data_IF_855367535383
#
_entry.id   IF_855367535383
#
_cell.length_a   1.000
_cell.length_b   1.000
_cell.length_c   1.000
_cell.angle_alpha   90.00
_cell.angle_beta   90.00
_cell.angle_gamma   90.00
#
_symmetry.space_group_name_H-M   'P 1'
#
loop_
_entity.id
_entity.type
_entity.pdbx_description
1 polymer ?
#
# COMPACT_ATOMS: atom_id res chain seq x y z
N UNK A 1 11.09 -6.13 -4.11
CA UNK A 1 10.05 -5.19 -4.94
C UNK A 1 9.49 -4.29 -4.29
N UNK A 2 9.50 -3.20 -4.85
CA UNK A 2 9.52 -1.59 -3.94
C UNK A 2 7.66 -1.26 -4.23
N UNK A 3 7.06 -2.48 -3.58
CA UNK A 3 5.48 -2.81 -3.48
C UNK A 3 5.05 -1.02 -2.37
N UNK A 4 6.18 -0.49 -1.71
CA UNK A 4 5.45 1.41 -1.31
C UNK A 4 5.19 2.12 -1.84
N UNK A 5 5.57 1.93 -3.67
CA UNK A 5 5.24 2.52 -4.46
C UNK A 5 3.79 3.11 -4.65
N UNK A 6 3.36 1.82 -5.26
CA UNK A 6 1.72 1.75 -5.68
C UNK A 6 0.51 1.64 -4.00
N UNK A 7 1.59 1.05 -2.89
CA UNK A 7 0.70 1.41 -1.81
C UNK A 7 0.57 3.42 -1.50
N UNK A 8 1.54 3.62 -1.96
CA UNK A 8 1.53 6.03 -2.00
C UNK A 8 0.22 6.01 -2.39
N UNK A 9 0.38 5.63 -3.71
CA UNK A 9 -0.84 5.89 -4.50
C UNK A 9 -2.19 5.54 -4.40
N UNK A 10 -2.42 4.35 -3.54
CA UNK A 10 -3.77 3.99 -2.99
C UNK A 10 -3.90 5.06 -1.89
N UNK A 11 -3.01 5.80 -1.09
CA UNK A 11 -3.10 6.31 -0.18
C UNK A 11 -4.24 7.64 -0.80
N UNK A 12 -2.98 8.15 -1.93
CA UNK A 12 -4.12 8.84 -2.40
C UNK A 12 -5.54 8.63 -2.89
N UNK A 13 -5.83 7.59 -3.80
CA UNK A 13 -6.86 7.25 -3.80
C UNK A 13 -8.03 7.38 -2.75
N UNK A 14 -7.48 6.62 -1.63
CA UNK A 14 -8.14 6.35 -0.31
C UNK A 14 -8.75 7.90 0.18
N UNK A 15 -7.90 8.60 0.24
CA UNK A 15 -8.22 9.80 1.09
C UNK A 15 -9.16 10.77 0.54
N UNK A 16 -8.66 10.71 -0.95
CA UNK A 16 -9.32 11.14 -2.19
C UNK A 16 -11.16 10.87 -2.34
N UNK A 17 -11.42 10.17 -1.37
CA UNK A 17 -13.00 8.90 -1.59
C UNK A 17 -13.41 8.96 -0.26
N UNK A 18 -12.43 9.28 0.45
CA UNK A 18 -12.87 9.01 2.10
C UNK A 18 -13.75 10.32 2.40
N UNK A 19 -14.71 10.20 3.57
CA UNK A 19 -15.80 11.02 3.83
C UNK A 19 -15.35 12.21 4.87
N UNK A 20 -14.82 11.12 5.90
CA UNK A 20 -13.90 11.49 7.28
C UNK A 20 -12.25 11.30 7.38
N UNK A 21 -11.84 10.86 6.62
CA UNK A 21 -10.21 10.87 6.62
C UNK A 21 -9.08 9.85 7.51
N UNK A 22 -10.59 9.03 7.43
CA UNK A 22 -10.58 7.77 8.54
C UNK A 22 -10.61 6.43 7.95
N UNK A 23 -9.13 6.08 7.70
CA UNK A 23 -8.95 4.38 6.65
C UNK A 23 -8.33 3.53 7.40
N UNK A 24 -8.76 2.31 7.00
CA UNK A 24 -8.48 1.07 7.64
C UNK A 24 -7.18 0.18 6.96
N UNK A 25 -5.99 -0.52 8.04
CA UNK A 25 -5.17 -1.14 6.96
C UNK A 25 -5.24 -2.36 8.01
N UNK A 26 -5.71 -3.73 7.67
CA UNK A 26 -5.50 -4.72 7.88
C UNK A 26 -4.20 -5.21 7.15
N UNK A 27 -3.29 -5.78 8.71
CA UNK A 27 -1.71 -6.07 8.32
C UNK A 27 -1.57 -7.68 8.59
N UNK A 28 -0.64 -8.15 7.87
CA UNK A 28 -0.13 -9.73 8.26
C UNK A 28 0.25 -9.37 9.08
N UNK A 29 2.23 -9.13 9.49
CA UNK A 29 3.21 -9.42 10.25
C UNK A 29 4.12 -7.84 10.41
N UNK A 30 4.25 -7.98 11.47
CA UNK A 30 4.57 -6.51 11.96
C UNK A 30 6.48 -6.30 11.32
N UNK A 31 7.00 -6.80 9.86
CA UNK A 31 7.82 -6.65 9.38
C UNK A 31 8.16 -5.45 8.78
N UNK A 32 9.71 -5.03 8.00
CA UNK A 32 9.57 -3.61 7.58
C UNK A 32 8.86 -3.41 6.17
N UNK A 33 9.07 -4.62 5.71
CA UNK A 33 8.05 -4.26 4.15
C UNK A 33 6.53 -3.76 4.71
N UNK A 34 6.31 -4.78 5.95
CA UNK A 34 4.61 -4.26 5.35
C UNK A 34 4.32 -2.77 6.64
N UNK A 35 5.40 -2.51 6.74
CA UNK A 35 5.78 -1.14 7.68
C UNK A 35 5.68 -0.14 6.65
N UNK A 36 6.83 -0.52 5.79
CA UNK A 36 6.67 0.60 4.66
C UNK A 36 5.58 0.59 3.97
N UNK A 37 4.69 -0.18 4.00
CA UNK A 37 3.18 -0.33 2.96
C UNK A 37 2.58 0.64 3.94
N UNK A 38 2.02 0.81 5.07
CA UNK A 38 1.79 1.53 5.97
C UNK A 38 1.90 2.68 5.90
N UNK A 39 3.07 2.73 5.84
CA UNK A 39 3.75 4.51 5.89
C UNK A 39 3.69 5.10 4.45
N UNK A 40 3.61 4.33 3.25
CA UNK A 40 3.82 4.81 2.44
C UNK A 40 2.20 4.90 1.66
N UNK A 41 1.43 4.54 2.65
CA UNK A 41 -0.56 4.53 2.54
C UNK A 41 -0.68 5.74 3.20
N UNK A 42 0.16 6.24 4.55
CA UNK A 42 -0.54 7.09 4.63
C UNK A 42 0.20 8.27 4.37
N UNK A 43 1.28 7.98 4.20
CA UNK A 43 2.21 9.42 3.28
C UNK A 43 1.52 9.91 2.18
N UNK A 44 0.98 9.28 1.02
CA UNK A 44 0.39 9.37 0.00
C UNK A 44 -1.06 9.86 0.26
N UNK A 45 -1.83 9.51 1.35
CA UNK A 45 -3.21 10.17 2.07
C UNK A 45 -3.19 11.05 2.21
N UNK A 46 -1.88 11.33 2.83
CA UNK A 46 -1.48 13.02 3.48
C UNK A 46 -1.56 13.94 1.85
N UNK A 47 -0.89 13.57 1.43
CA UNK A 47 -0.67 14.60 -0.16
C UNK A 47 -2.31 15.33 0.05
N UNK A 48 -3.54 14.18 0.32
CA UNK A 48 -5.00 14.49 -0.45
C UNK A 48 -5.51 15.34 0.66
N UNK A 49 -5.54 14.82 2.07
CA UNK A 49 -6.15 15.29 3.57
C UNK A 49 -4.97 14.83 4.14
N UNK A 50 -4.24 16.20 5.10
CA UNK A 50 -3.25 15.84 5.85
C UNK A 50 -3.22 15.63 7.08
N UNK A 51 -4.76 15.86 7.32
CA UNK A 51 -5.47 15.28 8.46
C UNK A 51 -5.83 13.49 8.72
N UNK A 52 -5.16 13.15 7.65
CA UNK A 52 -6.29 11.53 7.70
C UNK A 52 -5.15 10.77 9.10
N UNK A 53 -6.40 9.80 9.16
CA UNK A 53 -6.01 8.96 10.70
C UNK A 53 -5.83 7.31 9.75
N UNK A 54 -4.50 6.63 10.32
CA UNK A 54 -4.87 5.12 9.09
C UNK A 54 -4.76 4.60 10.72
N UNK A 55 -5.73 3.46 11.09
CA UNK A 55 -5.66 2.57 11.76
C UNK A 55 -5.31 1.50 11.30
N UNK A 56 -4.65 0.56 11.94
CA UNK A 56 -4.28 -0.50 11.42
C UNK A 56 -4.25 -1.73 12.49
N UNK A 57 -5.16 -2.95 12.41
CA UNK A 57 -5.24 -4.19 12.71
C UNK A 57 -4.08 -5.38 12.36
N UNK A 58 -3.97 -5.80 12.98
CA UNK A 58 -2.96 -6.89 12.81
C UNK A 58 -3.18 -8.65 12.91
N UNK A 59 -3.36 -9.49 11.99
CA UNK A 59 -4.01 -10.75 11.96
C UNK A 59 -2.77 -11.28 12.19
N UNK A 60 -1.54 -11.34 12.12
CA UNK A 60 -0.48 -11.85 12.44
C UNK A 60 0.09 -12.98 12.00
N UNK A 61 -0.41 -12.97 10.58
CA UNK A 61 -0.28 -14.27 9.59
C UNK A 61 -0.39 -13.79 8.08
N UNK A 62 -0.19 -14.35 6.92
CA UNK A 62 -0.16 -13.60 5.63
C UNK A 62 -1.52 -13.97 5.04
N UNK A 63 -2.25 -15.29 5.65
CA UNK A 63 -3.20 -15.45 5.07
C UNK A 63 -4.51 -16.73 6.28
N UNK A 64 -5.15 -15.87 6.05
CA UNK A 64 -6.47 -16.44 7.35
C UNK A 64 -7.71 -16.19 7.49
N UNK A 65 -8.94 -16.03 6.43
CA UNK A 65 -9.62 -15.44 5.83
C UNK A 65 -10.60 -14.76 7.02
N UNK A 66 -10.64 -15.70 8.36
CA UNK A 66 -11.23 -15.03 9.66
C UNK A 66 -10.56 -13.72 10.22
N UNK A 67 -9.80 -14.60 10.28
CA UNK A 67 -9.19 -13.12 10.73
C UNK A 67 -8.96 -11.66 10.18
N UNK A 68 -8.87 -12.67 8.61
CA UNK A 68 -9.19 -10.95 8.05
C UNK A 68 -10.15 -10.33 7.79
N UNK A 69 -11.47 -11.02 7.85
CA UNK A 69 -12.41 -10.93 7.92
C UNK A 69 -12.89 -9.80 9.46
N UNK A 70 -12.73 -10.36 10.78
CA UNK A 70 -12.58 -9.99 11.74
C UNK A 70 -12.31 -8.67 12.20
N UNK A 71 -10.64 -8.89 11.66
CA UNK A 71 -9.75 -6.92 11.49
C UNK A 71 -10.55 -5.89 10.85
N UNK A 72 -11.17 -7.14 9.67
CA UNK A 72 -11.83 -5.85 8.49
C UNK A 72 -12.90 -5.01 9.64
N UNK A 73 -13.71 -6.13 10.24
CA UNK A 73 -15.12 -5.63 11.00
C UNK A 73 -14.52 -4.72 11.99
N UNK A 74 -13.42 -4.84 12.81
CA UNK A 74 -13.03 -4.19 13.94
C UNK A 74 -12.48 -3.07 13.11
N UNK A 75 -12.16 -2.78 12.34
CA UNK A 75 -11.82 -1.39 11.46
C UNK A 75 -13.19 -0.50 11.28
N UNK A 76 -14.09 -0.95 10.37
CA UNK A 76 -15.05 -0.61 10.12
C UNK A 76 -15.97 -0.17 11.56
N UNK A 77 -15.93 -0.78 12.23
CA UNK A 77 -16.58 -0.81 13.66
C UNK A 77 -15.94 0.51 14.37
N UNK A 78 -14.60 0.74 14.58
CA UNK A 78 -13.78 1.79 14.67
C UNK A 78 -14.16 3.29 13.75
N UNK A 79 -14.98 3.42 12.53
CA UNK A 79 -15.25 4.22 11.70
C UNK A 79 -14.31 4.67 10.56
N UNK A 80 -13.87 3.75 10.33
CA UNK A 80 -13.14 3.34 9.53
C UNK A 80 -14.09 3.18 7.46
N UNK A 81 -14.04 4.65 6.67
CA UNK A 81 -14.45 4.50 5.62
C UNK A 81 -14.36 4.35 4.34
N UNK A 82 -12.36 3.87 4.27
CA UNK A 82 -12.27 2.87 2.99
C UNK A 82 -11.55 2.14 3.88
N UNK A 83 -11.16 0.53 3.77
CA UNK A 83 -10.31 -0.08 3.73
C UNK A 83 -9.21 -1.01 3.12
N UNK A 84 -8.04 -0.74 3.53
CA UNK A 84 -7.30 -1.82 2.30
C UNK A 84 -6.47 -2.64 3.31
N UNK A 85 -5.40 -3.41 2.92
CA UNK A 85 -5.04 -4.95 3.24
C UNK A 85 -3.46 -5.05 2.91
N UNK A 86 -2.87 -5.64 3.45
CA UNK A 86 -1.48 -6.57 3.31
C UNK A 86 -1.49 -7.92 3.41
N UNK A 87 -2.68 -9.32 3.28
CA UNK A 87 -3.16 -10.01 3.60
C UNK A 87 -3.37 -10.96 2.08
N UNK A 88 -3.50 -12.10 2.31
CA UNK A 88 -3.46 -12.95 0.73
C UNK A 88 -4.99 -13.86 0.58
N UNK A 89 -5.68 -13.31 1.26
CA UNK A 89 -6.76 -13.72 1.09
C UNK A 89 -8.48 -12.68 0.81
N UNK A 90 -9.36 -12.99 0.29
CA UNK A 90 -10.35 -12.03 -0.24
C UNK A 90 -11.73 -11.73 0.75
N UNK A 91 -10.55 -12.32 2.12
CA UNK A 91 -12.16 -11.86 2.73
C UNK A 91 -12.07 -10.38 3.61
N UNK A 92 -11.05 -9.46 3.35
CA UNK A 92 -10.71 -8.00 3.64
C UNK A 92 -12.32 -7.87 2.13
N UNK A 93 -11.65 -8.07 1.02
CA UNK A 93 -12.90 -7.35 0.30
C UNK A 93 -13.94 -7.81 -0.01
N UNK A 94 -14.41 -9.35 0.33
CA UNK A 94 -15.61 -9.65 0.44
C UNK A 94 -16.23 -8.97 2.16
N UNK A 95 -15.66 -9.10 3.16
CA UNK A 95 -16.31 -8.35 4.40
C UNK A 95 -16.60 -6.73 3.70
N UNK A 96 -15.56 -5.89 3.29
CA UNK A 96 -16.14 -4.72 3.16
C UNK A 96 -16.97 -4.55 2.02
N UNK A 97 -17.51 -5.60 1.45
CA UNK A 97 -18.64 -5.34 0.49
C UNK A 97 -19.66 -5.49 0.73
N UNK A 98 -19.83 -6.42 1.79
CA UNK A 98 -20.98 -6.79 2.70
C UNK A 98 -21.64 -5.61 3.70
N UNK A 99 -20.24 -4.88 4.05
CA UNK A 99 -20.71 -4.12 4.69
C UNK A 99 -20.75 -2.81 4.68
N UNK A 100 -20.77 -2.41 2.86
CA UNK A 100 -21.00 -1.22 1.79
C UNK A 100 -19.99 -0.36 2.36
N UNK A 101 -18.64 -0.74 3.01
CA UNK A 101 -17.24 0.12 3.00
C UNK A 101 -16.55 -0.17 1.81
N UNK A 102 -16.06 0.91 1.40
CA UNK A 102 -14.97 1.19 -0.05
C UNK A 102 -13.46 0.35 0.21
N UNK A 103 -13.17 -0.17 -0.39
CA UNK A 103 -12.50 -1.29 -0.20
C UNK A 103 -10.95 -1.03 -1.45
N UNK A 104 -9.71 -1.38 -1.31
CA UNK A 104 -8.75 -1.41 -2.18
C UNK A 104 -7.98 -2.60 -1.76
N UNK A 105 -8.08 -3.24 -2.55
CA UNK A 105 -7.05 -4.47 -2.81
C UNK A 105 -6.22 -4.44 -2.89
N UNK A 106 -5.32 -5.68 -2.79
CA UNK A 106 -4.00 -6.06 -2.55
C UNK A 106 -3.86 -7.56 -3.30
N UNK A 107 -2.42 -7.43 -4.13
CA UNK A 107 -2.15 -8.90 -5.21
C UNK A 107 -3.02 -8.87 -6.30
N UNK A 108 -4.15 -8.62 -6.32
CA UNK A 108 -4.89 -8.70 -7.28
C UNK A 108 -6.14 -7.49 -7.40
N UNK A 109 -6.74 -7.39 -8.62
CA UNK A 109 -7.91 -6.95 -8.60
C UNK A 109 -8.98 -7.72 -8.09
N UNK A 110 -9.44 -8.06 -6.69
CA UNK A 110 -10.43 -8.75 -6.08
C UNK A 110 -12.11 -8.48 -6.34
N UNK A 111 -12.18 -7.77 -8.48
CA UNK A 111 -13.31 -7.72 -8.10
C UNK A 111 -14.60 -8.46 -8.36
N UNK A 112 -14.99 -9.53 -7.61
CA UNK A 112 -15.56 -10.79 -8.02
C UNK A 112 -16.16 -10.84 -6.19
N UNK A 113 -15.03 -10.54 -5.66
CA UNK A 113 -15.70 -10.64 -4.26
C UNK A 113 -15.61 -8.88 -3.96
N UNK A 114 -15.41 -8.05 -4.43
CA UNK A 114 -15.81 -6.97 -4.30
C UNK A 114 -16.51 -5.74 -5.13
N UNK A 115 -17.36 -6.53 -6.12
CA UNK A 115 -18.12 -5.81 -7.39
C UNK A 115 -18.53 -4.52 -7.45
N UNK A 116 -18.96 -3.49 -5.81
CA UNK A 116 -19.49 -2.58 -5.90
C UNK A 116 -18.83 -1.42 -5.03
N UNK A 117 -17.79 -1.84 -4.07
CA UNK A 117 -16.99 -1.12 -3.24
C UNK A 117 -15.57 -1.45 -3.47
N UNK A 118 -15.32 -1.59 -4.32
CA UNK A 118 -13.74 -1.70 -4.80
C UNK A 118 -13.38 -0.78 -5.60
N UNK A 119 -12.58 0.47 -5.37
CA UNK A 119 -12.12 1.24 -5.59
C UNK A 119 -10.51 1.33 -6.21
N UNK A 120 -9.99 0.13 -6.14
CA UNK A 120 -8.54 0.56 -6.64
C UNK A 120 -8.12 -1.08 -6.53
N UNK A 121 -7.00 -1.24 -6.56
CA UNK A 121 -5.99 -2.81 -6.33
C UNK A 121 -4.56 -2.07 -6.47
N UNK A 122 -3.91 -2.64 -5.29
CA UNK A 122 -2.31 -2.40 -5.54
C UNK A 122 -2.11 -3.95 -5.83
N UNK A 123 -1.35 -3.93 -7.22
CA UNK A 123 -1.19 -5.26 -7.88
C UNK A 123 -0.19 -5.50 -8.49
N UNK A 124 0.58 -6.40 -8.71
CA UNK A 124 1.75 -6.75 -8.81
C UNK A 124 1.68 -7.81 -10.48
N UNK A 125 2.55 -7.32 -11.41
CA UNK A 125 2.78 -7.28 -12.63
C UNK A 125 4.24 -8.19 -12.70
N UNK A 126 3.83 -9.47 -12.97
CA UNK A 126 5.10 -10.15 -13.05
C UNK A 126 5.47 -11.16 -14.10
N UNK A 127 4.37 -10.53 -15.11
CA UNK A 127 4.31 -11.20 -16.98
C UNK A 127 5.49 -11.06 -17.53
N UNK A 128 5.75 -9.43 -17.46
CA UNK A 128 7.07 -9.12 -18.64
C UNK A 128 7.95 -9.70 -17.25
N UNK A 129 8.13 -9.74 -16.83
CA UNK A 129 9.23 -9.97 -15.68
C UNK A 129 9.79 -11.65 -15.59
N UNK A 130 8.90 -12.38 -15.93
CA UNK A 130 9.43 -13.73 -16.13
C UNK A 130 9.35 -14.08 -17.53
N UNK A 131 8.88 -13.44 -17.80
CA UNK A 131 8.95 -13.37 -19.95
C UNK A 131 10.49 -13.49 -20.39
N UNK A 132 11.24 -12.23 -19.89
CA UNK A 132 12.08 -11.40 -20.08
C UNK A 132 13.25 -12.85 -19.38
N UNK A 133 12.71 -13.21 -18.34
CA UNK A 133 14.02 -14.50 -17.46
C UNK A 133 13.49 -15.62 -18.25
N UNK A 134 12.82 -15.81 -18.31
CA UNK A 134 12.63 -17.09 -19.85
C UNK A 134 13.53 -17.19 -20.78
N UNK A 135 13.12 -15.96 -21.72
CA UNK A 135 13.87 -15.64 -23.15
C UNK A 135 15.63 -15.63 -22.35
N UNK A 136 16.14 -14.77 -21.30
CA UNK A 136 17.25 -14.90 -21.14
C UNK A 136 17.93 -16.60 -20.69
N UNK A 137 16.93 -17.31 -20.49
CA UNK A 137 17.71 -18.70 -20.01
C UNK A 137 17.92 -19.56 -21.36
N UNK A 138 16.69 -19.65 -22.70
CA UNK A 138 16.44 -19.86 -23.73
C UNK A 138 17.85 -19.48 -24.64
N UNK A 139 17.89 -17.91 -24.57
CA UNK A 139 19.56 -17.34 -25.35
C UNK A 139 20.76 -17.87 -24.36
N UNK A 140 20.36 -18.71 -23.77
CA UNK A 140 22.03 -18.79 -22.49
C UNK A 140 22.48 -17.39 -22.04
N UNK A 141 22.15 -16.73 -21.78
CA UNK A 141 22.26 -15.35 -20.75
C UNK A 141 21.56 -15.25 -19.29
N UNK A 142 20.91 -16.15 -19.09
CA UNK A 142 20.63 -16.27 -17.88
C UNK A 142 21.49 -16.18 -16.74
N UNK A 143 21.24 -15.05 -15.72
CA UNK A 143 22.70 -15.16 -14.20
C UNK A 143 21.22 -15.25 -13.27
N UNK A 144 22.11 -15.68 -12.40
CA UNK A 144 21.30 -15.15 -10.93
C UNK A 144 22.03 -14.06 -10.39
N UNK A 145 20.83 -13.52 -9.80
CA UNK A 145 21.11 -12.19 -9.53
C UNK A 145 20.02 -11.83 -8.67
N UNK A 146 20.19 -11.06 -7.42
CA UNK A 146 19.27 -10.19 -7.01
C UNK A 146 18.52 -8.89 -7.14
N UNK A 147 17.30 -8.93 -7.90
CA UNK A 147 16.51 -8.20 -8.49
C UNK A 147 15.32 -7.04 -7.86
N UNK A 148 15.44 -6.22 -7.46
CA UNK A 148 14.52 -5.06 -6.89
C UNK A 148 14.38 -4.38 -7.65
N UNK A 149 12.83 -4.47 -7.96
CA UNK A 149 12.74 -3.51 -9.19
C UNK A 149 11.04 -3.36 -8.43
N UNK A 150 10.37 -1.39 -9.14
CA UNK A 150 9.32 -0.97 -8.89
C UNK A 150 8.55 -0.72 -9.92
N UNK A 151 8.13 0.93 -9.83
CA UNK A 151 7.38 1.17 -10.88
C UNK A 151 7.95 0.95 -12.48
N UNK A 152 9.72 1.57 -12.45
CA UNK A 152 10.56 1.78 -13.18
C UNK A 152 10.72 0.54 -14.07
N UNK A 153 10.16 -0.72 -13.32
CA UNK A 153 10.59 -2.23 -14.25
C UNK A 153 8.88 -2.57 -14.24
N UNK A 154 7.82 -1.80 -14.04
CA UNK A 154 6.43 -2.02 -14.05
C UNK A 154 5.95 -3.19 -13.02
N UNK A 155 6.66 -3.31 -12.21
CA UNK A 155 6.14 -4.35 -11.60
C UNK A 155 5.57 -4.38 -10.22
N UNK A 156 4.83 -3.26 -9.80
CA UNK A 156 4.01 -2.59 -9.16
C UNK A 156 3.03 -1.46 -9.50
N UNK A 157 1.51 -1.69 -9.43
CA UNK A 157 0.74 -0.69 -10.31
C UNK A 157 -0.57 -0.55 -9.47
N UNK A 158 -1.29 0.79 -9.09
CA UNK A 158 -2.49 0.49 -8.88
C UNK A 158 -3.39 1.12 -10.21
N UNK A 159 -3.81 -0.18 -9.81
CA UNK A 159 -5.10 -0.33 -11.16
C UNK A 159 -6.25 -0.17 -10.48
N UNK A 160 -7.75 -1.09 -11.47
CA UNK A 160 -9.01 -0.94 -11.56
C UNK A 160 -9.52 0.34 -10.55
N UNK A 161 -9.04 1.23 -10.80
CA UNK A 161 -8.97 3.19 -10.33
C UNK A 161 -10.74 3.34 -10.29
N UNK A 162 -11.31 3.05 -9.41
CA UNK A 162 -12.77 3.67 -9.63
C UNK A 162 -13.28 4.58 -10.24
N UNK A 163 -14.45 4.49 -11.35
CA UNK A 163 -14.92 5.44 -12.42
C UNK A 163 -15.48 6.92 -11.00
N UNK A 164 -16.05 6.32 -10.19
CA UNK A 164 -15.97 7.69 -9.07
C UNK A 164 -14.69 8.76 -9.20
N UNK A 165 -13.58 8.07 -8.82
CA UNK A 165 -12.45 8.85 -8.02
C UNK A 165 -12.91 10.02 -9.52
N UNK A 166 -12.22 11.40 -8.75
CA UNK A 166 -12.49 12.43 -9.55
C UNK A 166 -11.27 12.77 -10.49
N UNK A 167 -11.25 12.97 -11.47
CA UNK A 167 -10.22 13.05 -12.81
C UNK A 167 -9.37 13.72 -12.51
N UNK A 168 -9.52 14.68 -11.50
CA UNK A 168 -7.81 15.85 -10.70
C UNK A 168 -7.11 14.86 -10.05
N UNK A 169 -7.66 13.79 -9.00
CA UNK A 169 -7.17 13.16 -8.52
C UNK A 169 -6.05 11.73 -9.18
N UNK A 170 -6.92 10.85 -10.24
CA UNK A 170 -6.89 9.92 -11.41
C UNK A 170 -5.39 10.60 -12.05
N UNK A 171 -5.23 11.65 -12.74
CA UNK A 171 -4.64 12.07 -13.08
C UNK A 171 -3.11 13.27 -12.37
N UNK A 172 -3.48 13.19 -10.98
CA UNK A 172 -2.28 13.41 -9.85
C UNK A 172 -1.17 12.07 -10.06
N UNK A 173 -2.21 10.48 -9.48
CA UNK A 173 -2.06 9.81 -9.09
C UNK A 173 -0.82 8.96 -10.55
N UNK A 174 -1.35 9.51 -11.83
CA UNK A 174 -0.93 8.87 -13.17
C UNK A 174 0.49 9.46 -13.49
N UNK A 175 0.59 11.19 -12.84
CA UNK A 175 1.52 11.74 -13.02
C UNK A 175 2.72 11.97 -12.09
N UNK A 176 2.10 11.44 -11.18
CA UNK A 176 3.04 10.77 -9.95
C UNK A 176 3.61 9.33 -9.88
N UNK A 177 3.17 7.94 -10.85
CA UNK A 177 3.38 7.29 -11.16
C UNK A 177 4.40 7.31 -12.20
N UNK A 178 4.29 8.07 -12.76
CA UNK A 178 5.33 8.50 -14.39
C UNK A 178 6.42 9.10 -13.70
N UNK A 179 6.30 9.69 -12.43
CA UNK A 179 7.53 9.84 -11.87
C UNK A 179 8.31 8.43 -11.19
N UNK A 180 8.11 8.06 -10.49
CA UNK A 180 8.80 6.85 -10.18
C UNK A 180 8.85 6.22 -10.93
N UNK A 181 8.43 6.14 -12.34
CA UNK A 181 9.05 5.19 -13.83
C UNK A 181 10.48 5.75 -13.97
N UNK A 182 10.33 6.98 -13.62
CA UNK A 182 11.82 8.12 -14.42
C UNK A 182 12.42 8.03 -13.15
N UNK A 183 11.99 7.40 -11.90
CA UNK A 183 13.10 7.39 -10.34
C UNK A 183 13.24 8.99 -9.89
N UNK A 184 12.46 9.96 -10.61
CA UNK A 184 12.18 11.05 -9.91
C UNK A 184 11.89 11.55 -8.73
N UNK A 185 10.79 10.56 -8.10
CA UNK A 185 10.14 10.28 -6.99
C UNK A 185 10.21 9.28 -6.10
N UNK A 186 10.75 9.37 -4.88
CA UNK A 186 10.82 8.19 -3.90
C UNK A 186 10.29 8.71 -2.84
N UNK A 187 9.02 7.30 -2.14
CA UNK A 187 8.02 7.68 -1.31
C UNK A 187 8.59 7.90 0.24
N UNK A 188 10.28 7.88 0.27
CA UNK A 188 10.48 7.86 1.61
C UNK A 188 11.53 9.03 1.35
N UNK A 189 11.49 10.58 0.60
CA UNK A 189 11.69 11.78 0.79
C UNK A 189 11.48 12.65 1.90
N UNK A 190 12.96 13.14 2.90
CA UNK A 190 12.22 13.50 4.12
C UNK A 190 11.45 15.11 3.95
N UNK A 191 10.63 15.91 4.65
CA UNK A 191 10.93 15.10 5.87
C UNK A 191 10.00 14.59 6.57
N UNK A 192 10.29 12.99 7.23
CA UNK A 192 9.23 12.08 7.83
C UNK A 192 9.61 12.29 9.16
N UNK A 193 8.26 12.62 9.95
CA UNK A 193 8.12 12.37 11.04
C UNK A 193 7.52 11.06 11.73
N UNK A 194 7.52 10.46 12.84
CA UNK A 194 6.66 9.15 13.32
C UNK A 194 6.00 9.60 14.10
N UNK A 195 4.16 9.30 14.20
CA UNK A 195 3.13 9.36 15.56
C UNK A 195 4.17 9.21 16.78
N UNK A 196 5.18 9.08 17.44
CA UNK A 196 5.77 9.69 18.18
C UNK A 196 6.56 11.20 18.22
N UNK A 197 6.39 11.81 17.64
CA UNK A 197 6.94 13.17 16.93
C UNK A 197 8.23 13.37 16.50
N UNK A 198 9.01 12.08 16.59
CA UNK A 198 10.66 12.24 16.03
C UNK A 198 10.95 12.24 14.76
N UNK A 199 11.71 13.17 14.41
CA UNK A 199 12.44 12.87 12.82
C UNK A 199 12.66 11.81 12.44
N UNK A 200 12.17 10.76 11.58
CA UNK A 200 13.13 9.62 10.94
C UNK A 200 13.76 9.75 9.62
N UNK A 201 13.63 10.89 8.74
CA UNK A 201 14.08 11.17 7.94
C UNK A 201 14.13 12.72 7.64
N UNK A 202 15.59 13.54 7.59
CA UNK A 202 15.48 14.58 7.77
C UNK A 202 14.86 15.43 6.45
N UNK A 203 14.81 16.17 6.49
CA UNK A 203 14.40 17.46 4.61
C UNK A 203 15.54 17.03 4.06
N UNK A 204 14.62 17.15 2.88
CA UNK A 204 15.51 16.72 1.40
C UNK A 204 16.49 15.16 1.59
N UNK A 205 16.08 14.57 2.77
CA UNK A 205 17.15 13.40 2.75
C UNK A 205 16.18 12.32 2.29
N UNK A 206 16.23 11.40 1.23
CA UNK A 206 15.90 9.94 1.22
C UNK A 206 16.52 8.97 2.47
N UNK A 207 15.62 7.81 2.00
CA UNK A 207 16.06 6.59 3.01
C UNK A 207 16.51 6.08 2.20
N UNK A 208 17.80 4.91 2.78
CA UNK A 208 18.44 4.41 2.20
C UNK A 208 18.11 2.68 2.43
N UNK A 209 18.76 2.03 2.01
CA UNK A 209 17.89 0.42 1.55
C UNK A 209 18.58 0.12 2.93
N UNK A 210 19.92 0.31 4.03
CA UNK A 210 18.94 -0.11 5.82
C UNK A 210 18.07 0.70 6.58
N UNK A 211 17.64 2.14 6.06
CA UNK A 211 16.60 2.83 6.80
C UNK A 211 15.23 1.38 6.41
N UNK A 212 15.81 1.37 5.15
CA UNK A 212 13.87 0.70 4.71
C UNK A 212 13.98 -0.58 5.21
N UNK A 213 15.05 -1.36 5.52
CA UNK A 213 14.96 -2.68 6.11
C UNK A 213 14.89 -2.98 7.53
N UNK A 214 15.53 -1.65 7.95
CA UNK A 214 15.28 -1.62 9.54
C UNK A 214 14.01 -1.28 10.05
N UNK A 215 13.41 -0.68 9.00
CA UNK A 215 11.75 0.40 9.18
C UNK A 215 11.15 -0.25 10.26
N UNK A 216 11.08 0.45 11.69
CA UNK A 216 10.22 -0.58 13.06
C UNK A 216 9.19 0.92 13.33
N UNK A 217 8.89 1.45 13.02
CA UNK A 217 7.83 2.96 13.02
C UNK A 217 6.91 3.10 12.20
N UNK A 218 6.00 4.09 12.66
CA UNK A 218 4.55 4.20 12.18
C UNK A 218 4.92 5.86 11.94
N UNK A 219 4.85 6.37 10.84
CA UNK A 219 4.43 8.01 10.04
C UNK A 219 3.58 8.39 11.15
N UNK A 220 3.52 10.00 11.48
CA UNK A 220 2.74 10.49 11.74
C UNK A 220 1.21 10.68 11.27
N UNK A 221 0.37 10.48 11.68
CA UNK A 221 -1.26 9.86 11.16
C UNK A 221 -1.60 8.07 11.32
N UNK A 222 -0.37 7.32 11.20
CA UNK A 222 -1.03 6.41 11.60
C UNK A 222 -1.32 6.03 13.43
N UNK A 223 -2.30 5.36 13.31
CA UNK A 223 -2.67 5.32 15.29
C UNK A 223 -2.11 3.64 15.70
N UNK A 224 -1.83 3.76 16.93
CA UNK A 224 -1.07 2.79 17.52
C UNK A 224 0.38 2.67 17.95
N UNK A 225 0.71 1.81 18.30
CA UNK A 225 2.05 1.07 18.25
C UNK A 225 2.37 0.01 17.35
N UNK A 226 3.93 0.44 16.81
CA UNK A 226 4.61 -1.47 16.18
C UNK A 226 4.64 -2.30 17.03
N UNK A 227 3.65 -3.35 16.87
CA UNK A 227 3.88 -4.60 17.99
C UNK A 227 5.31 -4.88 17.99
N UNK A 228 5.66 -4.92 19.36
CA UNK A 228 7.39 -5.60 19.47
C UNK A 228 7.19 -7.40 19.10
N UNK A 229 8.16 -7.69 18.25
CA UNK A 229 8.46 -8.98 18.32
C UNK A 229 8.88 -9.30 19.48
N UNK A 230 7.83 -10.23 20.23
CA UNK A 230 8.49 -11.29 21.64
C UNK A 230 9.02 -12.37 21.16
#
# INVERSE_FOLDING_TARGET
MYKRQARYLAGKLAASMSKDGHLGYVAAVPIPEVLQGINAYTLGAQTINPNVKVDVVWTNTWYDPGKEADATNTLIGQGCDIITHHTNSQAVASTAESKGVKVISYNSPMVKAAPTQLIGAVTHHWDEFYAKRIQAVMDGKWKVEPIWGGAEMHMVRLSNISKDASKKVVDDINATYAKMEKQEFDVFTGPIVDNEGKVQIPEGKRADDKMLTTMNYFVKGVTGKVPSNK
#
